data_IF_886711909462
#
_entry.id   IF_886711909462
#
_cell.length_a   1.000
_cell.length_b   1.000
_cell.length_c   1.000
_cell.angle_alpha   90.00
_cell.angle_beta   90.00
_cell.angle_gamma   90.00
#
_symmetry.space_group_name_H-M   'P 1'
#
loop_
_entity.id
_entity.type
_entity.pdbx_description
1 polymer ?
#
# COMPACT_ATOMS: atom_id res chain seq x y z
N UNK A 1 -0.55 -49.81 -8.72
CA UNK A 1 -0.15 -50.66 -7.39
C UNK A 1 1.03 -50.03 -6.50
N UNK A 2 0.81 -49.48 -5.80
CA UNK A 2 1.48 -49.08 -4.26
C UNK A 2 0.46 -48.94 -3.48
N UNK A 3 1.15 -50.12 -1.95
CA UNK A 3 0.36 -50.45 -0.94
C UNK A 3 0.36 -49.24 0.03
N UNK A 4 -0.63 -49.28 0.86
CA UNK A 4 -1.20 -48.75 2.34
C UNK A 4 -0.47 -48.77 3.30
N UNK A 5 -0.24 -47.41 4.17
CA UNK A 5 0.15 -47.78 5.46
C UNK A 5 -0.74 -46.69 6.22
N UNK A 6 -1.57 -46.91 6.77
CA UNK A 6 -2.80 -46.24 7.65
C UNK A 6 -2.27 -46.60 9.41
N UNK A 7 -1.34 -45.43 9.86
CA UNK A 7 -1.15 -45.88 11.64
C UNK A 7 -2.12 -45.20 12.18
N UNK A 8 -3.11 -45.93 12.95
CA UNK A 8 -4.22 -45.28 14.13
C UNK A 8 -3.39 -45.35 15.26
N UNK A 9 -3.33 -44.01 15.82
CA UNK A 9 -3.00 -43.87 17.40
C UNK A 9 -4.26 -43.76 18.25
N UNK A 10 -4.33 -44.74 18.84
CA UNK A 10 -5.43 -44.78 19.87
C UNK A 10 -4.68 -43.59 21.14
N UNK A 11 -5.21 -42.70 21.27
CA UNK A 11 -4.30 -42.19 22.77
C UNK A 11 -5.80 -41.69 24.02
N UNK A 12 -5.25 -42.87 24.97
CA UNK A 12 -6.02 -42.65 25.94
C UNK A 12 -5.34 -42.55 27.19
N UNK A 13 -5.23 -40.91 27.56
CA UNK A 13 -4.98 -41.18 28.88
C UNK A 13 -6.42 -40.94 30.04
N UNK A 14 -5.93 -41.41 31.18
CA UNK A 14 -7.16 -41.27 32.31
C UNK A 14 -6.60 -39.35 32.81
N UNK A 15 -7.11 -39.94 33.90
CA UNK A 15 -7.14 -37.75 34.52
C UNK A 15 -5.95 -37.96 35.74
N UNK A 16 -5.43 -36.98 35.67
CA UNK A 16 -5.09 -36.21 36.98
C UNK A 16 -5.30 -34.80 37.24
N UNK A 17 -6.14 -34.57 38.07
CA UNK A 17 -6.11 -33.21 38.42
C UNK A 17 -5.15 -32.61 38.61
N UNK A 18 -4.50 -31.18 38.78
CA UNK A 18 -3.30 -30.53 39.54
C UNK A 18 -3.77 -29.63 38.65
N UNK A 19 -4.02 -28.67 40.13
CA UNK A 19 -3.60 -27.04 39.88
C UNK A 19 -2.16 -27.10 40.28
N UNK A 20 -1.72 -26.33 38.55
CA UNK A 20 -0.49 -25.77 38.69
C UNK A 20 -0.93 -24.22 38.34
N UNK A 21 -0.57 -23.32 39.10
CA UNK A 21 -0.62 -22.19 38.76
C UNK A 21 0.51 -21.62 38.19
N UNK A 22 -0.02 -20.38 37.38
CA UNK A 22 0.90 -19.86 36.17
C UNK A 22 2.28 -19.43 35.94
N UNK A 23 3.13 -19.88 35.04
CA UNK A 23 3.85 -18.76 34.62
C UNK A 23 3.55 -18.54 33.00
N UNK A 24 2.54 -18.14 32.60
CA UNK A 24 2.50 -17.80 30.98
C UNK A 24 3.51 -17.40 30.32
N UNK A 25 4.64 -18.04 29.21
CA UNK A 25 5.23 -17.75 28.61
C UNK A 25 4.78 -17.99 27.26
N UNK A 26 4.36 -16.59 26.88
CA UNK A 26 4.03 -15.66 25.71
C UNK A 26 4.97 -16.15 24.61
N UNK A 27 4.51 -17.37 24.37
CA UNK A 27 4.99 -17.93 22.72
C UNK A 27 5.16 -16.49 21.57
N UNK A 28 5.66 -15.32 20.86
CA UNK A 28 6.09 -14.90 20.07
C UNK A 28 5.33 -15.54 19.13
N UNK A 29 4.27 -16.35 18.36
CA UNK A 29 4.10 -16.41 17.35
C UNK A 29 3.75 -15.79 16.20
N UNK A 30 5.06 -15.60 15.65
CA UNK A 30 4.83 -15.07 13.85
C UNK A 30 3.81 -16.05 13.46
N UNK A 31 3.03 -15.39 12.92
CA UNK A 31 1.86 -16.27 12.09
C UNK A 31 0.69 -16.23 12.08
N UNK A 32 -0.44 -14.56 12.23
CA UNK A 32 -1.83 -14.63 12.22
C UNK A 32 -1.38 -13.20 11.37
N UNK A 33 -1.70 -13.17 10.35
CA UNK A 33 -2.70 -11.47 9.98
C UNK A 33 -4.11 -11.30 10.74
N UNK A 34 -3.58 -10.39 11.59
CA UNK A 34 -3.96 -9.25 12.69
C UNK A 34 -4.78 -8.24 11.73
N UNK A 35 -5.88 -8.21 11.40
CA UNK A 35 -6.84 -6.86 10.91
C UNK A 35 -7.63 -6.66 11.66
N UNK A 36 -6.34 -5.70 12.48
CA UNK A 36 -7.12 -4.87 13.86
C UNK A 36 -7.52 -3.63 12.90
N UNK A 37 -9.12 -3.34 13.15
CA UNK A 37 -9.77 -2.01 13.34
C UNK A 37 -9.39 -0.73 14.25
N UNK A 38 -8.09 -0.11 13.75
CA UNK A 38 -7.07 0.60 14.67
C UNK A 38 -5.78 0.35 14.85
N UNK A 39 -5.31 -0.71 14.44
CA UNK A 39 -3.75 -0.43 13.74
C UNK A 39 -3.79 0.64 12.86
N UNK A 40 -2.12 1.31 12.92
CA UNK A 40 -1.90 1.90 12.37
C UNK A 40 -0.25 1.93 11.81
N UNK A 41 0.05 0.33 12.08
CA UNK A 41 1.21 0.09 11.88
C UNK A 41 1.34 -1.52 11.15
N UNK A 42 1.51 -2.12 10.23
CA UNK A 42 2.06 -3.42 10.52
C UNK A 42 3.84 -3.47 10.01
N UNK A 43 4.16 -4.41 10.49
CA UNK A 43 5.61 -4.79 10.29
C UNK A 43 6.25 -5.82 10.96
N UNK A 44 7.21 -6.00 9.51
CA UNK A 44 7.72 -7.58 10.43
C UNK A 44 6.76 -8.75 9.67
N UNK A 45 6.12 -9.09 8.41
CA UNK A 45 5.11 -10.39 9.14
C UNK A 45 4.85 -10.69 7.62
N UNK A 46 5.19 -12.50 7.45
CA UNK A 46 5.16 -12.81 6.56
C UNK A 46 4.35 -13.25 5.75
N UNK A 47 2.87 -12.52 6.45
CA UNK A 47 1.19 -12.85 6.23
C UNK A 47 0.94 -11.49 5.44
N UNK A 48 -0.15 -10.93 4.67
CA UNK A 48 -0.74 -10.07 4.23
C UNK A 48 -1.48 -9.21 5.67
N UNK A 49 -1.46 -8.03 5.35
CA UNK A 49 -2.25 -6.69 6.26
C UNK A 49 -3.41 -6.02 6.04
N UNK A 50 -4.14 -5.93 6.59
CA UNK A 50 -4.83 -4.94 6.32
C UNK A 50 -5.22 -3.80 7.10
N UNK A 51 -4.64 -2.60 7.04
CA UNK A 51 -4.92 -1.38 7.66
C UNK A 51 -5.82 -0.82 7.44
N UNK A 52 -6.76 -0.31 8.33
CA UNK A 52 -8.07 0.69 8.16
C UNK A 52 -8.54 1.68 9.05
N UNK A 53 -8.27 2.86 8.78
CA UNK A 53 -8.20 4.41 9.67
C UNK A 53 -9.33 5.19 8.90
N UNK A 54 -9.97 6.16 10.18
CA UNK A 54 -10.83 6.90 9.95
C UNK A 54 -10.12 8.11 8.97
N UNK A 55 -10.88 9.68 8.89
CA UNK A 55 -9.81 10.66 8.65
C UNK A 55 -8.19 10.88 9.60
N UNK A 56 -7.42 11.36 8.70
CA UNK A 56 -6.22 12.28 10.07
C UNK A 56 -5.24 11.37 10.56
N UNK A 57 -4.92 10.32 10.08
CA UNK A 57 -4.29 8.94 10.09
C UNK A 57 -3.48 8.63 9.02
N UNK A 58 -2.01 8.33 9.55
CA UNK A 58 -1.06 7.68 9.43
C UNK A 58 -0.53 6.02 9.44
N UNK A 59 -1.25 5.41 8.73
CA UNK A 59 -1.18 3.64 8.83
C UNK A 59 0.22 3.45 7.81
N UNK A 60 0.73 2.49 8.25
CA UNK A 60 1.97 2.17 7.68
C UNK A 60 2.44 0.84 7.44
N UNK A 61 2.71 0.40 6.47
CA UNK A 61 3.54 -0.51 6.09
C UNK A 61 4.67 -1.01 5.98
N UNK A 62 5.74 -1.91 6.57
CA UNK A 62 6.78 -1.55 6.54
C UNK A 62 7.37 -3.42 6.92
N UNK A 63 8.28 -3.38 5.56
CA UNK A 63 8.93 -5.26 5.49
C UNK A 63 7.49 -6.21 5.60
N UNK A 64 6.58 -5.92 4.94
CA UNK A 64 5.44 -7.20 4.55
C UNK A 64 5.61 -7.59 3.32
N UNK A 65 5.51 -9.65 3.56
CA UNK A 65 5.76 -10.03 2.48
C UNK A 65 4.74 -10.29 1.80
N UNK A 66 3.36 -10.14 2.49
CA UNK A 66 2.31 -10.98 1.91
C UNK A 66 1.26 -9.29 1.22
N UNK A 67 0.51 -9.29 0.83
CA UNK A 67 -0.30 -8.26 0.35
C UNK A 67 -0.49 -7.26 1.57
N UNK A 68 -0.12 -5.43 1.05
CA UNK A 68 -0.34 -4.38 2.49
C UNK A 68 -1.67 -4.18 1.66
N UNK A 69 -3.03 -4.05 2.33
CA UNK A 69 -4.27 -2.88 2.22
C UNK A 69 -4.18 -2.09 2.96
N UNK A 70 -4.00 -0.83 2.45
CA UNK A 70 -4.07 0.61 3.28
C UNK A 70 -5.80 1.34 2.72
N UNK A 71 -6.64 1.16 3.91
CA UNK A 71 -7.80 2.26 3.28
C UNK A 71 -7.82 2.80 4.66
N UNK A 72 -7.85 4.85 4.37
CA UNK A 72 -8.06 5.70 5.16
C UNK A 72 -8.95 6.78 4.54
N UNK A 73 -9.20 7.31 5.40
CA UNK A 73 -10.45 8.81 5.37
C UNK A 73 -9.44 9.80 4.59
N UNK A 74 -10.05 11.09 4.71
CA UNK A 74 -9.49 12.24 4.69
C UNK A 74 -8.35 12.86 5.10
N UNK A 75 -7.38 13.31 4.49
CA UNK A 75 -5.72 14.19 4.96
C UNK A 75 -5.03 13.03 5.79
N UNK A 76 -5.30 11.88 5.55
CA UNK A 76 -4.25 11.17 5.44
C UNK A 76 -2.73 10.48 5.07
N UNK A 77 -1.98 10.48 5.55
CA UNK A 77 -0.36 9.70 5.21
C UNK A 77 -0.04 8.78 5.12
N UNK A 78 -0.93 7.82 4.86
CA UNK A 78 -0.26 6.29 4.50
C UNK A 78 0.86 5.69 3.81
N UNK A 79 1.99 5.13 4.23
CA UNK A 79 3.07 4.60 4.37
C UNK A 79 3.14 3.30 3.43
N UNK A 80 3.97 2.90 2.47
CA UNK A 80 3.75 1.40 2.26
C UNK A 80 5.83 1.80 1.96
N UNK A 81 6.61 1.12 2.65
CA UNK A 81 8.08 0.94 2.92
C UNK A 81 8.81 -0.22 2.97
N UNK A 82 9.73 -0.19 1.92
CA UNK A 82 10.86 -1.20 1.89
C UNK A 82 9.87 -2.96 1.50
N UNK A 83 9.04 -2.84 0.24
CA UNK A 83 8.25 -3.97 -0.06
C UNK A 83 9.22 -4.72 -1.43
N UNK A 84 10.28 -4.48 -1.21
CA UNK A 84 10.74 -5.02 -2.23
C UNK A 84 10.79 -7.07 -2.40
N UNK A 85 10.75 -7.35 -3.27
CA UNK A 85 10.67 -8.93 -3.03
C UNK A 85 9.21 -9.37 -2.19
N UNK A 86 8.18 -8.40 -1.88
CA UNK A 86 7.25 -8.69 -1.31
C UNK A 86 5.58 -8.12 -2.30
N UNK A 87 4.54 -8.43 -1.59
CA UNK A 87 3.26 -8.72 -2.30
C UNK A 87 2.74 -6.76 -2.22
N UNK A 88 2.18 -6.99 -2.98
CA UNK A 88 1.71 -5.27 -3.47
C UNK A 88 1.27 -4.49 -2.87
N UNK A 89 1.57 -3.37 -2.49
CA UNK A 89 0.62 -2.50 -1.81
C UNK A 89 -0.32 -1.65 -2.40
N UNK A 90 -1.34 -2.14 -1.79
CA UNK A 90 -2.79 -0.92 -2.22
C UNK A 90 -3.45 -0.07 -1.32
N UNK A 91 -3.32 0.87 -1.53
CA UNK A 91 -3.83 2.22 -0.86
C UNK A 91 -4.95 2.61 -1.13
N UNK A 92 -6.14 3.25 -0.78
CA UNK A 92 -7.08 3.78 -0.95
C UNK A 92 -7.22 5.18 0.36
N UNK A 93 -7.39 6.36 -0.29
CA UNK A 93 -7.34 7.47 0.75
C UNK A 93 -8.62 8.08 -0.03
N UNK A 94 -9.15 9.28 0.91
CA UNK A 94 -10.41 10.07 0.12
C UNK A 94 -9.27 11.65 0.17
N UNK A 95 -9.89 12.70 0.43
CA UNK A 95 -9.32 13.86 -0.16
C UNK A 95 -8.20 14.15 0.81
N UNK A 96 -6.87 15.18 0.08
CA UNK A 96 -6.08 15.73 0.46
C UNK A 96 -5.05 14.47 1.43
N UNK A 97 -4.69 13.55 0.66
CA UNK A 97 -4.29 12.83 1.19
C UNK A 97 -2.71 12.87 0.92
N UNK A 98 -1.70 12.31 1.77
CA UNK A 98 -0.23 12.46 1.47
C UNK A 98 0.28 10.97 1.03
N UNK A 99 0.03 10.32 0.20
CA UNK A 99 0.24 8.97 0.12
C UNK A 99 1.89 8.71 -0.11
N UNK A 100 2.89 7.97 0.25
CA UNK A 100 3.71 7.59 0.01
C UNK A 100 4.24 6.04 -0.11
N UNK A 101 4.85 5.58 -1.31
CA UNK A 101 5.37 4.41 -1.56
C UNK A 101 6.96 4.40 -1.90
N UNK A 102 7.62 3.88 -1.26
CA UNK A 102 8.69 3.97 -0.86
C UNK A 102 9.98 2.23 -0.62
N UNK A 103 10.48 2.64 -2.18
CA UNK A 103 11.34 0.58 -2.22
C UNK A 103 10.22 -0.45 -1.97
N UNK A 104 9.96 -1.00 -3.46
CA UNK A 104 8.80 -1.61 -3.45
C UNK A 104 8.76 -2.49 -5.22
N UNK A 105 7.91 -3.43 -4.96
CA UNK A 105 7.60 -4.10 -6.61
C UNK A 105 6.35 -3.26 -7.09
N UNK A 106 5.27 -3.18 -6.50
CA UNK A 106 3.81 -2.43 -7.19
C UNK A 106 3.42 -2.01 -6.02
N UNK A 107 2.74 -0.44 -6.32
CA UNK A 107 1.93 0.14 -5.27
C UNK A 107 1.08 0.69 -5.93
N UNK A 108 -0.29 -0.11 -6.27
CA UNK A 108 -1.70 0.57 -6.27
C UNK A 108 -2.28 1.85 -5.36
N UNK A 109 -2.78 2.75 -6.21
CA UNK A 109 -3.32 4.03 -5.54
C UNK A 109 -4.58 4.95 -5.43
N UNK A 110 -5.84 4.49 -5.05
CA UNK A 110 -6.64 5.43 -5.63
C UNK A 110 -6.94 6.26 -4.42
N UNK A 111 -6.51 7.69 -4.73
CA UNK A 111 -7.07 8.59 -4.00
C UNK A 111 -7.99 10.16 -4.85
N UNK A 112 -8.81 10.59 -3.40
CA UNK A 112 -9.85 11.46 -3.66
C UNK A 112 -9.49 12.33 -4.40
N UNK A 113 -9.67 13.91 -4.57
CA UNK A 113 -8.73 14.98 -4.95
C UNK A 113 -8.20 15.33 -3.91
N UNK A 114 -7.16 16.68 -4.12
CA UNK A 114 -6.19 17.34 -3.91
C UNK A 114 -4.87 16.35 -3.16
N UNK A 115 -4.83 15.69 -3.78
CA UNK A 115 -3.82 14.24 -3.49
C UNK A 115 -2.34 15.11 -3.69
N UNK A 116 -1.38 14.59 -2.84
CA UNK A 116 -0.05 14.79 -2.96
C UNK A 116 0.95 13.56 -3.32
N UNK A 117 0.63 12.63 -3.98
CA UNK A 117 1.17 10.93 -4.42
C UNK A 117 2.59 11.14 -4.68
N UNK A 118 3.11 10.46 -3.95
CA UNK A 118 4.99 10.17 -4.02
C UNK A 118 4.94 8.17 -4.17
N UNK A 119 5.76 8.26 -4.85
CA UNK A 119 6.08 7.10 -5.39
C UNK A 119 8.07 6.97 -5.99
N UNK A 120 8.89 6.38 -5.18
CA UNK A 120 10.25 6.43 -5.45
C UNK A 120 10.66 4.93 -4.91
N UNK A 121 11.01 4.58 -5.93
CA UNK A 121 12.02 2.88 -5.99
C UNK A 121 11.09 2.36 -6.09
N UNK A 122 10.06 2.17 -6.74
CA UNK A 122 9.04 1.14 -6.69
C UNK A 122 9.19 0.68 -8.61
N UNK A 123 8.63 -0.57 -8.95
CA UNK A 123 9.20 -0.94 -10.25
C UNK A 123 8.01 -0.65 -11.05
N UNK A 124 6.58 -0.75 -9.99
CA UNK A 124 5.21 -0.05 -10.81
C UNK A 124 4.86 0.44 -9.36
N UNK A 125 4.27 1.63 -10.46
CA UNK A 125 3.44 2.90 -9.93
C UNK A 125 2.05 2.89 -10.46
N UNK A 126 0.75 2.05 -9.69
CA UNK A 126 -0.74 2.25 -10.24
C UNK A 126 -1.44 2.91 -9.48
N UNK A 127 -1.79 4.78 -10.34
CA UNK A 127 -2.41 5.72 -9.11
C UNK A 127 -3.43 6.00 -10.45
N UNK A 128 -4.38 6.79 -9.54
CA UNK A 128 -6.11 6.91 -9.70
C UNK A 128 -6.17 7.87 -8.64
N UNK A 129 -5.97 9.62 -9.41
CA UNK A 129 -5.95 10.43 -8.48
C UNK A 129 -7.49 11.49 -8.59
N UNK A 130 -7.92 12.29 -7.74
CA UNK A 130 -9.02 13.31 -8.41
C UNK A 130 -8.44 14.10 -8.40
N UNK A 131 -9.41 15.36 -8.90
CA UNK A 131 -9.01 16.57 -9.01
C UNK A 131 -8.47 17.20 -8.25
N UNK A 132 -7.56 18.61 -8.69
CA UNK A 132 -6.20 19.16 -8.31
C UNK A 132 -5.34 18.37 -7.78
N UNK A 133 -5.20 16.87 -8.12
CA UNK A 133 -3.82 16.81 -7.07
C UNK A 133 -2.08 16.68 -7.99
N UNK A 134 -1.42 16.51 -7.29
CA UNK A 134 -0.01 16.20 -7.97
C UNK A 134 0.39 14.69 -7.53
N UNK A 135 1.25 14.32 -8.77
CA UNK A 135 1.83 13.02 -8.79
C UNK A 135 3.30 12.96 -8.87
N UNK A 136 3.89 12.58 -8.11
CA UNK A 136 5.47 12.33 -8.49
C UNK A 136 5.77 10.98 -8.10
N UNK A 137 6.71 10.52 -9.51
CA UNK A 137 7.19 9.46 -9.90
C UNK A 137 8.92 9.82 -10.27
N UNK A 138 9.17 8.53 -9.25
CA UNK A 138 11.53 8.99 -8.90
C UNK A 138 11.90 7.82 -8.84
N UNK A 139 12.26 6.94 -10.09
CA UNK A 139 13.19 5.97 -9.88
C UNK A 139 12.26 5.17 -10.10
N UNK A 140 11.63 5.23 -10.71
CA UNK A 140 10.58 3.73 -11.13
C UNK A 140 10.69 3.07 -12.61
N UNK A 141 10.27 2.08 -12.58
CA UNK A 141 10.28 1.62 -13.75
C UNK A 141 9.29 1.89 -15.23
N UNK A 142 8.17 1.70 -13.78
CA UNK A 142 6.98 2.12 -14.80
C UNK A 142 6.02 3.11 -13.81
N UNK A 143 5.60 4.24 -13.98
CA UNK A 143 4.33 4.82 -13.94
C UNK A 143 3.30 5.46 -14.51
N UNK A 144 1.87 4.59 -13.75
CA UNK A 144 0.95 4.77 -14.90
C UNK A 144 -0.11 5.68 -13.92
N UNK A 145 -0.62 6.72 -14.45
CA UNK A 145 -1.47 7.61 -13.93
C UNK A 145 -2.50 7.97 -14.33
N UNK A 146 -3.86 7.85 -13.72
CA UNK A 146 -5.08 7.95 -14.57
C UNK A 146 -5.36 9.14 -13.55
N UNK A 147 -6.43 10.35 -13.71
CA UNK A 147 -6.51 11.30 -13.54
C UNK A 147 -7.98 11.20 -13.96
N UNK A 148 -8.49 11.72 -13.15
CA UNK A 148 -10.33 11.76 -13.15
C UNK A 148 -10.75 13.37 -12.82
N UNK A 149 -9.82 13.95 -12.60
CA UNK A 149 -9.79 15.65 -12.69
C UNK A 149 -8.44 16.55 -13.17
N UNK A 150 -8.79 17.30 -13.15
CA UNK A 150 -7.07 18.31 -13.28
C UNK A 150 -6.30 17.50 -12.47
N UNK A 151 -4.93 17.22 -12.93
CA UNK A 151 -4.02 16.76 -11.97
C UNK A 151 -2.12 17.28 -12.45
N UNK A 152 -1.51 17.08 -12.09
CA UNK A 152 -0.26 17.86 -12.49
C UNK A 152 0.61 16.19 -12.16
N UNK A 153 1.78 15.74 -12.70
CA UNK A 153 2.36 14.55 -12.98
C UNK A 153 3.84 14.62 -13.62
N UNK A 154 4.94 14.56 -12.15
CA UNK A 154 5.77 14.96 -12.79
C UNK A 154 6.76 13.32 -12.34
N UNK A 155 7.75 12.72 -13.70
CA UNK A 155 7.83 11.49 -13.79
C UNK A 155 9.74 12.16 -13.84
N UNK A 156 10.39 11.24 -12.89
CA UNK A 156 12.21 12.01 -12.72
C UNK A 156 13.03 10.77 -12.61
N UNK A 157 13.59 10.15 -14.07
CA UNK A 157 14.65 9.25 -14.40
C UNK A 157 13.49 7.69 -14.29
N UNK A 158 11.98 8.32 -14.43
CA UNK A 158 11.07 6.88 -14.96
C UNK A 158 10.77 6.76 -16.52
N UNK A 159 11.64 5.67 -16.85
CA UNK A 159 11.56 5.12 -18.90
C UNK A 159 10.02 5.08 -19.27
N UNK A 160 9.19 4.84 -18.15
CA UNK A 160 7.93 4.84 -18.80
C UNK A 160 6.74 5.66 -18.21
N UNK A 161 6.26 6.58 -18.58
CA UNK A 161 5.70 7.52 -17.73
C UNK A 161 4.27 7.83 -18.62
N UNK A 162 3.13 7.22 -17.68
CA UNK A 162 1.99 6.69 -18.66
C UNK A 162 0.92 7.82 -18.23
N UNK A 163 0.38 8.42 -18.84
CA UNK A 163 -0.51 9.76 -17.94
C UNK A 163 -2.30 9.53 -18.28
N UNK A 164 -3.08 9.10 -17.78
CA UNK A 164 -4.55 8.91 -18.55
C UNK A 164 -5.66 9.84 -17.73
N UNK A 165 -6.19 10.86 -18.96
CA UNK A 165 -7.25 12.14 -18.22
C UNK A 165 -7.96 11.67 -18.71
N UNK A 166 -9.37 11.52 -17.63
CA UNK A 166 -10.97 11.28 -17.68
C UNK A 166 -11.44 12.35 -18.86
N UNK A 167 -11.09 13.68 -18.78
CA UNK A 167 -11.42 14.51 -19.93
C UNK A 167 -9.98 15.08 -20.50
N UNK A 168 -10.36 14.57 -21.91
CA UNK A 168 -9.15 15.04 -22.54
C UNK A 168 -7.77 14.05 -23.00
N UNK A 169 -7.01 14.86 -23.58
CA UNK A 169 -5.47 14.25 -23.47
C UNK A 169 -4.61 15.09 -22.51
N UNK A 170 -3.31 13.78 -21.62
CA UNK A 170 -2.33 14.79 -21.07
C UNK A 170 -2.01 15.86 -21.93
N UNK A 171 -1.16 17.06 -21.73
CA UNK A 171 -0.53 18.19 -22.06
C UNK A 171 0.86 18.24 -21.62
N UNK A 172 1.70 18.88 -22.26
CA UNK A 172 2.99 18.63 -21.10
C UNK A 172 3.25 20.04 -20.85
N UNK A 173 3.47 20.01 -19.82
CA UNK A 173 3.60 21.34 -19.25
C UNK A 173 4.77 22.57 -19.37
N UNK A 174 4.79 23.78 -19.16
CA UNK A 174 6.44 24.14 -19.28
C UNK A 174 7.66 23.95 -18.58
N UNK A 175 7.64 23.06 -17.60
CA UNK A 175 8.64 22.56 -16.97
C UNK A 175 9.03 21.03 -17.54
N UNK A 176 8.08 20.82 -18.10
CA UNK A 176 8.13 19.25 -19.07
C UNK A 176 7.49 18.32 -18.48
N UNK A 177 6.86 18.41 -17.22
CA UNK A 177 6.20 17.36 -16.55
C UNK A 177 4.76 17.52 -17.53
N UNK A 178 3.55 16.69 -16.97
CA UNK A 178 2.64 16.15 -17.17
C UNK A 178 1.16 16.50 -16.61
N UNK A 179 0.45 17.41 -17.42
CA UNK A 179 -1.14 17.56 -16.95
C UNK A 179 -2.12 17.21 -17.88
N UNK A 180 -3.42 17.02 -16.50
CA UNK A 180 -4.69 17.24 -17.31
C UNK A 180 -5.01 18.16 -16.86
N UNK A 181 -6.23 18.54 -17.64
CA UNK A 181 -7.72 19.48 -17.20
C UNK A 181 -6.19 20.88 -17.17
N UNK A 182 -6.61 21.55 -15.80
CA UNK A 182 -5.58 23.13 -15.00
C UNK A 182 -4.46 22.30 -14.49
N UNK A 183 -3.76 20.99 -14.64
CA UNK A 183 -3.05 20.41 -13.88
C UNK A 183 -1.64 21.32 -14.47
N UNK A 184 -1.47 22.01 -15.84
CA UNK A 184 -0.27 22.24 -15.39
C UNK A 184 -0.13 24.23 -14.66
N UNK A 185 -1.30 24.43 -14.11
CA UNK A 185 -1.12 25.85 -13.20
C UNK A 185 -0.93 24.98 -11.73
N UNK A 186 -1.26 23.93 -11.24
CA UNK A 186 -1.08 23.38 -10.40
C UNK A 186 0.52 23.16 -10.01
N UNK A 187 1.66 23.05 -10.82
CA UNK A 187 3.13 23.45 -10.83
C UNK A 187 3.84 24.65 -10.35
N UNK A 188 2.99 25.36 -10.04
CA UNK A 188 3.73 26.77 -9.46
C UNK A 188 3.39 27.22 -7.49
N UNK A 189 3.11 25.75 -6.60
CA UNK A 189 2.99 26.16 -5.58
C UNK A 189 3.90 25.22 -5.27
#
# INVERSE_FOLDING_TARGET
MHRTTLRLAACACLGSLLLIAGCGSDSDASGAGASNSGETACRYTDAGCALSCGDSCEPECMYVKGVCDITCGKDCSPVCRDTINFGPCNMVCGDNCDPYCWIGEVCNLKCGTSCTARCSYVQSCNFTVGDNSTVACLLDEYCVVGCTGSCHVGCTQTPVCQVTCQQGNPVTCTDGTLGCGSGCSLSLR
#
